data_IF_645500514751
#
_entry.id   IF_645500514751
#
_cell.length_a   1.000
_cell.length_b   1.000
_cell.length_c   1.000
_cell.angle_alpha   90.00
_cell.angle_beta   90.00
_cell.angle_gamma   90.00
#
_symmetry.space_group_name_H-M   'P 1'
#
loop_
_entity.id
_entity.type
_entity.pdbx_description
1 polymer ?
#
# COMPACT_ATOMS: atom_id res chain seq x y z
N UNK A 1 -67.01 -13.34 50.25
CA UNK A 1 -66.43 -13.38 48.94
C UNK A 1 -64.86 -12.35 48.78
N UNK A 2 -63.83 -13.17 48.48
CA UNK A 2 -62.91 -13.86 47.19
C UNK A 2 -62.66 -12.41 46.37
N UNK A 3 -61.63 -12.64 46.14
CA UNK A 3 -60.57 -13.08 46.37
C UNK A 3 -59.56 -11.74 46.03
N UNK A 4 -58.09 -12.53 46.01
CA UNK A 4 -56.87 -11.44 45.82
C UNK A 4 -56.15 -11.97 44.29
N UNK A 5 -55.01 -11.28 44.22
CA UNK A 5 -53.82 -11.59 43.11
C UNK A 5 -53.76 -10.56 42.47
N UNK A 6 -52.90 -9.88 41.58
CA UNK A 6 -50.98 -10.07 42.13
C UNK A 6 -50.16 -8.91 41.76
N UNK A 7 -49.25 -9.30 42.46
CA UNK A 7 -48.06 -7.74 42.63
C UNK A 7 -47.26 -7.94 41.35
N UNK A 8 -46.65 -6.72 41.31
CA UNK A 8 -45.74 -6.62 40.15
C UNK A 8 -44.68 -6.96 40.04
N UNK A 9 -43.73 -7.89 39.43
CA UNK A 9 -42.50 -8.49 39.21
C UNK A 9 -41.78 -7.95 38.80
N UNK A 10 -40.40 -7.25 39.28
CA UNK A 10 -38.97 -6.83 38.90
C UNK A 10 -38.34 -7.33 37.69
N UNK A 11 -38.76 -6.27 36.66
CA UNK A 11 -38.31 -5.86 35.20
C UNK A 11 -37.10 -5.49 35.52
N UNK A 12 -36.31 -4.99 36.18
CA UNK A 12 -35.15 -4.18 36.58
C UNK A 12 -33.49 -4.47 36.73
N UNK A 13 -33.35 -6.00 37.11
CA UNK A 13 -32.00 -6.23 37.36
C UNK A 13 -31.32 -6.77 36.66
N UNK A 14 -31.66 -7.39 35.32
CA UNK A 14 -30.58 -8.44 34.56
C UNK A 14 -30.04 -7.94 33.44
N UNK A 15 -30.60 -6.46 33.04
CA UNK A 15 -29.50 -6.34 31.88
C UNK A 15 -28.17 -5.11 32.53
N UNK A 16 -28.32 -4.52 33.80
CA UNK A 16 -27.00 -4.36 34.52
C UNK A 16 -25.85 -5.40 34.30
N UNK A 17 -25.95 -6.87 34.00
CA UNK A 17 -24.53 -7.30 33.83
C UNK A 17 -24.62 -7.93 32.53
N UNK A 18 -24.59 -7.42 31.98
CA UNK A 18 -24.65 -8.03 29.95
C UNK A 18 -23.79 -6.68 29.62
N UNK A 19 -23.28 -5.59 29.35
CA UNK A 19 -22.68 -4.55 29.30
C UNK A 19 -21.52 -4.28 29.68
N UNK A 20 -20.61 -4.99 30.09
CA UNK A 20 -19.04 -4.78 30.83
C UNK A 20 -18.53 -6.18 30.21
N UNK A 21 -18.82 -7.01 29.32
CA UNK A 21 -17.82 -7.91 28.79
C UNK A 21 -18.08 -8.22 26.93
N UNK A 22 -18.66 -7.35 26.59
CA UNK A 22 -18.93 -7.11 25.10
C UNK A 22 -18.07 -6.09 24.46
N UNK A 23 -17.53 -5.07 25.31
CA UNK A 23 -16.88 -4.03 25.00
C UNK A 23 -15.71 -4.21 24.96
N UNK A 24 -15.24 -5.26 25.38
CA UNK A 24 -13.52 -5.22 25.12
C UNK A 24 -12.97 -6.22 24.16
N UNK A 25 -14.42 -6.95 23.56
CA UNK A 25 -13.72 -7.87 22.51
C UNK A 25 -13.94 -7.08 20.58
N UNK A 26 -14.93 -5.95 21.00
CA UNK A 26 -14.87 -5.19 20.03
C UNK A 26 -13.74 -4.24 19.79
N UNK A 27 -12.75 -4.36 21.03
CA UNK A 27 -11.32 -3.09 20.96
C UNK A 27 -10.22 -3.83 20.47
N UNK A 28 -10.33 -5.30 20.74
CA UNK A 28 -9.43 -6.09 19.96
C UNK A 28 -8.82 -6.15 18.62
N UNK A 29 -10.56 -6.07 17.42
CA UNK A 29 -10.76 -5.90 16.32
C UNK A 29 -10.10 -4.28 15.41
N UNK A 30 -9.57 -3.14 16.56
CA UNK A 30 -9.52 -2.10 16.27
C UNK A 30 -7.76 -1.52 16.24
N UNK A 31 -7.46 -3.11 16.89
CA UNK A 31 -5.68 -2.74 17.90
C UNK A 31 -5.03 -4.16 17.30
N UNK A 32 -4.80 -4.21 16.37
CA UNK A 32 -3.72 -5.69 16.19
C UNK A 32 -3.82 -6.47 15.08
N UNK A 33 -4.27 -6.17 14.10
CA UNK A 33 -3.21 -7.34 13.15
C UNK A 33 -2.32 -6.33 12.40
N UNK A 34 -1.34 -6.41 12.83
CA UNK A 34 -0.14 -5.48 12.38
C UNK A 34 0.50 -6.68 11.86
N UNK A 35 -0.02 -6.75 10.48
CA UNK A 35 0.74 -8.12 9.04
C UNK A 35 2.17 -7.55 9.43
N UNK A 36 2.98 -8.01 9.67
CA UNK A 36 4.64 -8.33 10.05
C UNK A 36 4.58 -8.58 8.35
N UNK A 37 5.12 -7.69 7.32
CA UNK A 37 5.76 -8.14 5.95
C UNK A 37 6.51 -9.13 6.15
N UNK A 38 6.41 -9.96 5.45
CA UNK A 38 7.31 -11.22 5.22
C UNK A 38 8.80 -10.81 4.15
N UNK A 39 9.56 -10.68 4.54
CA UNK A 39 10.97 -10.34 3.96
C UNK A 39 11.09 -11.67 2.98
N UNK A 40 10.29 -11.93 1.82
CA UNK A 40 10.55 -12.58 0.90
C UNK A 40 11.85 -11.84 0.27
N UNK A 41 12.81 -13.01 -0.11
CA UNK A 41 13.78 -12.21 -1.41
C UNK A 41 13.57 -12.12 -2.20
N UNK A 42 12.73 -11.09 -2.81
CA UNK A 42 12.25 -10.81 -4.30
C UNK A 42 13.08 -9.76 -4.46
N UNK A 43 13.69 -9.85 -5.60
CA UNK A 43 14.56 -8.61 -5.95
C UNK A 43 13.80 -8.07 -6.82
N UNK A 44 13.33 -6.54 -6.95
CA UNK A 44 12.58 -5.94 -7.31
C UNK A 44 13.27 -5.56 -8.85
N UNK A 45 12.43 -5.62 -9.77
CA UNK A 45 12.98 -5.87 -11.53
C UNK A 45 12.02 -5.01 -12.23
N UNK A 46 12.82 -4.19 -13.13
CA UNK A 46 12.28 -3.26 -14.21
C UNK A 46 12.72 -3.75 -15.10
N UNK A 47 11.71 -3.41 -16.21
CA UNK A 47 11.77 -3.95 -17.66
C UNK A 47 11.31 -2.61 -18.64
N UNK A 48 11.90 -2.52 -19.75
CA UNK A 48 11.22 -0.95 -20.24
C UNK A 48 10.81 -1.72 -21.79
N UNK A 49 9.55 -1.48 -21.27
CA UNK A 49 8.60 -1.53 -22.40
C UNK A 49 8.17 -0.92 -23.35
N UNK A 50 8.69 0.70 -23.69
CA UNK A 50 8.75 0.89 -24.74
C UNK A 50 9.24 2.12 -24.78
N UNK A 51 9.75 2.95 -25.13
CA UNK A 51 10.70 3.81 -26.00
C UNK A 51 10.06 4.61 -27.58
N UNK A 52 9.58 5.99 -26.69
CA UNK A 52 9.35 7.30 -27.71
C UNK A 52 10.22 8.12 -27.95
N UNK A 53 11.65 7.57 -28.72
CA UNK A 53 12.79 8.65 -29.37
C UNK A 53 12.63 10.20 -28.74
N UNK A 54 13.52 10.55 -28.17
CA UNK A 54 13.58 12.22 -27.71
C UNK A 54 12.36 12.36 -26.87
N UNK A 55 11.41 11.38 -26.44
CA UNK A 55 10.17 12.04 -25.77
C UNK A 55 9.93 11.19 -24.65
N UNK A 56 9.67 10.06 -24.45
CA UNK A 56 9.54 9.16 -22.90
C UNK A 56 9.67 7.81 -23.22
N UNK A 57 9.86 7.63 -22.10
CA UNK A 57 10.63 5.74 -22.20
C UNK A 57 9.17 5.75 -20.97
N UNK A 58 8.81 4.36 -21.61
CA UNK A 58 7.84 3.45 -20.48
C UNK A 58 8.48 2.25 -20.08
N UNK A 59 8.35 2.18 -18.88
CA UNK A 59 8.70 0.76 -17.89
C UNK A 59 8.17 -0.20 -17.21
N UNK A 60 7.94 -1.13 -16.79
CA UNK A 60 7.37 -1.81 -15.96
C UNK A 60 7.97 -2.79 -14.66
N UNK A 61 7.48 -2.24 -13.82
CA UNK A 61 8.43 -2.78 -12.07
C UNK A 61 7.74 -3.90 -12.04
N UNK A 62 8.23 -4.96 -11.65
CA UNK A 62 7.78 -6.30 -10.56
C UNK A 62 8.15 -6.42 -9.67
N UNK A 63 7.62 -6.96 -8.64
CA UNK A 63 8.01 -7.49 -7.09
C UNK A 63 8.38 -5.99 -6.32
N UNK A 64 8.15 -5.12 -6.68
CA UNK A 64 8.30 -3.44 -5.70
C UNK A 64 7.64 -3.62 -4.58
N UNK A 65 8.41 -3.30 -3.57
CA UNK A 65 7.67 -3.48 -2.08
C UNK A 65 6.56 -2.51 -2.13
N UNK A 66 5.73 -2.69 -1.11
CA UNK A 66 4.82 -1.92 -1.30
C UNK A 66 5.42 -0.77 -0.37
N UNK A 67 4.31 0.52 -0.43
CA UNK A 67 4.16 2.07 0.37
C UNK A 67 5.44 2.74 0.45
N UNK A 68 6.58 2.31 -0.68
CA UNK A 68 7.59 3.43 -0.79
C UNK A 68 7.56 4.36 -2.07
N UNK A 69 8.52 5.16 -1.85
CA UNK A 69 8.55 6.59 -3.03
C UNK A 69 10.01 5.93 -3.50
N UNK A 70 10.15 5.96 -4.77
CA UNK A 70 11.92 5.98 -5.49
C UNK A 70 11.38 6.83 -6.58
N UNK A 71 12.88 6.97 -6.38
CA UNK A 71 13.51 8.24 -7.00
C UNK A 71 13.78 7.73 -8.50
N UNK A 72 13.54 8.09 -9.91
CA UNK A 72 13.52 7.56 -11.43
C UNK A 72 14.37 8.33 -11.70
N UNK A 73 15.75 7.62 -11.95
CA UNK A 73 16.94 8.59 -13.15
C UNK A 73 17.04 7.36 -14.11
N UNK A 74 17.51 8.89 -15.13
CA UNK A 74 18.16 8.40 -16.22
C UNK A 74 19.50 8.50 -16.86
N UNK A 75 20.28 8.04 -16.79
CA UNK A 75 21.85 8.08 -17.68
C UNK A 75 21.95 7.29 -18.78
N UNK A 76 23.22 7.17 -19.17
CA UNK A 76 22.90 7.02 -20.65
C UNK A 76 23.36 5.51 -20.20
N UNK A 77 23.46 5.05 -21.73
CA UNK A 77 23.61 3.23 -21.92
C UNK A 77 24.68 3.17 -21.30
N UNK A 78 24.15 1.69 -20.84
CA UNK A 78 25.72 0.57 -20.11
C UNK A 78 25.73 1.29 -18.59
N UNK A 79 25.00 2.40 -18.11
CA UNK A 79 25.04 3.25 -16.88
C UNK A 79 24.29 2.40 -15.96
N UNK A 80 23.08 1.97 -16.46
CA UNK A 80 22.11 1.45 -15.52
C UNK A 80 21.25 3.09 -14.46
N UNK A 81 21.23 4.00 -14.89
CA UNK A 81 21.39 5.03 -14.09
C UNK A 81 21.86 5.58 -13.20
N UNK A 82 22.92 4.64 -13.22
CA UNK A 82 23.71 5.24 -11.60
C UNK A 82 24.64 6.54 -11.82
N UNK A 83 24.28 7.78 -11.49
CA UNK A 83 24.95 8.88 -11.49
C UNK A 83 23.87 9.94 -12.65
N UNK A 84 22.75 9.35 -13.10
CA UNK A 84 21.93 9.94 -13.90
C UNK A 84 20.99 11.03 -13.68
N UNK A 85 20.10 11.95 -14.51
CA UNK A 85 19.19 12.73 -13.59
C UNK A 85 17.92 12.02 -13.08
N UNK A 86 17.35 12.39 -12.55
CA UNK A 86 16.38 12.51 -12.12
C UNK A 86 15.53 12.66 -13.23
N UNK A 87 14.39 12.02 -13.32
CA UNK A 87 13.61 13.01 -14.61
C UNK A 87 12.18 12.59 -13.48
N UNK A 88 11.80 11.89 -11.78
CA UNK A 88 10.92 11.95 -10.92
C UNK A 88 10.66 11.36 -10.00
N UNK A 89 9.66 10.57 -9.68
CA UNK A 89 9.07 10.04 -8.89
C UNK A 89 8.17 9.08 -8.75
N UNK A 90 8.23 7.40 -8.36
CA UNK A 90 7.30 6.49 -8.28
C UNK A 90 6.83 6.36 -6.93
N UNK A 91 5.74 6.77 -6.63
CA UNK A 91 4.85 5.94 -5.74
C UNK A 91 4.39 3.92 -6.00
N UNK A 92 5.09 3.19 -4.99
CA UNK A 92 4.94 1.87 -5.04
C UNK A 92 3.52 1.57 -4.50
N UNK A 93 2.65 2.11 -4.39
CA UNK A 93 1.57 1.92 -3.75
C UNK A 93 1.16 0.90 -2.94
N UNK A 94 0.46 -0.40 -3.73
CA UNK A 94 0.66 -1.79 -3.21
C UNK A 94 1.85 -2.51 -3.31
N UNK A 95 2.80 -2.03 -4.17
CA UNK A 95 4.06 -2.83 -4.67
C UNK A 95 3.79 -3.85 -5.83
N UNK A 96 4.19 -4.59 -6.21
CA UNK A 96 4.17 -5.83 -7.04
C UNK A 96 4.41 -4.86 -8.43
N UNK A 97 3.75 -5.20 -9.20
CA UNK A 97 4.20 -4.87 -10.80
C UNK A 97 3.24 -3.20 -11.22
N UNK A 98 3.42 -2.68 -11.87
CA UNK A 98 2.93 -1.23 -12.26
C UNK A 98 4.15 -0.82 -13.20
N UNK A 99 3.36 -0.05 -14.35
CA UNK A 99 3.62 0.67 -15.36
C UNK A 99 3.33 2.13 -15.49
N UNK A 100 4.90 2.79 -15.83
CA UNK A 100 4.99 4.27 -15.24
C UNK A 100 5.44 4.47 -16.64
N UNK A 101 5.43 6.02 -17.06
CA UNK A 101 5.97 6.87 -18.21
C UNK A 101 6.21 7.82 -17.63
N UNK A 102 7.88 7.93 -18.17
CA UNK A 102 8.77 9.31 -18.04
C UNK A 102 9.83 9.86 -19.10
N UNK A 103 9.52 11.28 -19.38
CA UNK A 103 9.65 12.13 -20.14
C UNK A 103 11.82 12.02 -20.52
N UNK A 104 12.55 11.96 -21.76
CA UNK A 104 13.73 11.79 -21.59
C UNK A 104 14.39 13.04 -21.18
N UNK A 105 15.14 13.60 -20.28
CA UNK A 105 15.90 14.52 -19.62
C UNK A 105 16.53 15.02 -21.47
N UNK A 106 16.66 16.44 -21.79
CA UNK A 106 17.19 16.74 -23.03
C UNK A 106 18.30 16.58 -23.14
N UNK A 107 19.29 16.31 -21.91
CA UNK A 107 20.47 16.55 -21.64
C UNK A 107 20.95 14.58 -22.82
N UNK A 108 19.56 13.74 -22.80
CA UNK A 108 19.79 12.30 -22.86
C UNK A 108 19.00 12.34 -24.02
N UNK A 109 18.69 13.06 -24.78
CA UNK A 109 17.29 13.05 -26.01
C UNK A 109 18.56 12.82 -27.50
N UNK A 110 19.50 13.28 -27.59
CA UNK A 110 20.37 13.01 -28.78
C UNK A 110 21.97 12.11 -28.84
N UNK A 111 21.94 11.72 -27.19
CA UNK A 111 22.70 10.42 -26.71
C UNK A 111 22.36 9.14 -27.72
N UNK A 112 22.54 8.94 -28.77
CA UNK A 112 22.22 7.43 -29.67
C UNK A 112 23.13 6.66 -29.71
N UNK A 113 23.02 5.69 -29.10
CA UNK A 113 24.03 5.03 -29.40
C UNK A 113 23.31 3.46 -29.93
#
# INVERSE_FOLDING_TARGET
MFFSIVSSAKFGRFWRKVSTGLGLLLLALFFGAGTAASSNLVVPTISITSVQRGDSVTFQTYNYPAGQTFTVRMGKMGTAGVGGIVVGTLDSGAGGSMSANFKIPEALKDDYQ
#
